data_IF_561709203280
#
_entry.id   IF_561709203280
#
_cell.length_a   1.000
_cell.length_b   1.000
_cell.length_c   1.000
_cell.angle_alpha   90.00
_cell.angle_beta   90.00
_cell.angle_gamma   90.00
#
_symmetry.space_group_name_H-M   'P 1'
#
loop_
_entity.id
_entity.type
_entity.pdbx_description
1 polymer ?
#
# COMPACT_ATOMS: atom_id res chain seq x y z
N UNK A 1 -15.21 11.02 11.23
CA UNK A 1 -14.34 11.99 9.95
C UNK A 1 -14.50 11.12 9.22
N UNK A 2 -14.36 12.22 7.72
CA UNK A 2 -14.29 11.70 6.69
C UNK A 2 -13.33 10.69 6.03
N UNK A 3 -13.18 9.90 5.50
CA UNK A 3 -11.87 9.16 5.27
C UNK A 3 -12.30 9.07 3.47
N UNK A 4 -11.30 9.65 3.22
CA UNK A 4 -11.28 9.94 1.90
C UNK A 4 -11.50 8.68 0.55
N UNK A 5 -11.90 8.24 -0.04
CA UNK A 5 -12.24 6.92 -0.67
C UNK A 5 -11.47 7.16 -1.73
N UNK A 6 -10.73 7.99 -2.26
CA UNK A 6 -9.54 7.57 -3.07
C UNK A 6 -8.29 7.04 -2.12
N UNK A 7 -7.97 7.05 -0.84
CA UNK A 7 -6.93 6.64 0.35
C UNK A 7 -7.33 5.35 0.82
N UNK A 8 -8.94 5.04 1.25
CA UNK A 8 -9.29 4.20 2.07
C UNK A 8 -11.04 4.44 1.32
N UNK A 9 -11.29 3.23 0.91
CA UNK A 9 -12.75 3.22 0.90
C UNK A 9 -13.42 2.52 2.32
N UNK A 10 -13.97 2.96 2.77
CA UNK A 10 -14.07 2.45 4.59
C UNK A 10 -15.80 1.02 4.47
N UNK A 11 -15.95 1.92 3.38
CA UNK A 11 -17.50 1.12 3.52
C UNK A 11 -16.83 -0.38 2.73
N UNK A 12 -16.61 -0.27 1.53
CA UNK A 12 -15.61 -2.10 1.09
C UNK A 12 -15.08 -2.32 2.03
N UNK A 13 -14.30 -1.77 2.60
CA UNK A 13 -12.99 -2.49 3.70
C UNK A 13 -13.86 -3.04 4.93
N UNK A 14 -14.87 -2.23 5.14
CA UNK A 14 -15.90 -2.83 6.04
C UNK A 14 -16.39 -4.11 5.67
N UNK A 15 -16.85 -4.25 4.74
CA UNK A 15 -17.57 -5.24 4.19
C UNK A 15 -16.97 -6.32 3.46
N UNK A 16 -15.92 -6.00 2.89
CA UNK A 16 -14.71 -7.29 3.26
C UNK A 16 -14.30 -7.73 4.82
N UNK A 17 -14.42 -7.08 5.72
CA UNK A 17 -14.13 -7.65 6.73
C UNK A 17 -15.42 -7.91 7.53
N UNK A 18 -16.51 -8.34 6.95
CA UNK A 18 -17.89 -8.39 7.43
C UNK A 18 -17.96 -7.93 8.87
N UNK A 19 -17.61 -6.25 9.08
CA UNK A 19 -17.94 -5.64 10.05
C UNK A 19 -16.44 -6.12 11.16
N UNK A 20 -15.60 -6.61 11.29
CA UNK A 20 -15.00 -7.11 12.60
C UNK A 20 -13.83 -6.45 12.68
N UNK A 21 -13.79 -5.68 13.51
CA UNK A 21 -13.03 -4.48 13.67
C UNK A 21 -11.73 -5.14 14.16
N UNK A 22 -11.77 -6.32 14.96
CA UNK A 22 -10.90 -6.99 15.51
C UNK A 22 -9.51 -7.44 14.53
N UNK A 23 -10.72 -8.00 13.93
CA UNK A 23 -9.68 -8.40 12.24
C UNK A 23 -8.75 -7.39 11.24
N UNK A 24 -9.29 -5.70 11.68
CA UNK A 24 -8.60 -4.78 11.06
C UNK A 24 -7.70 -4.43 11.72
N UNK A 25 -7.65 -4.35 12.76
CA UNK A 25 -6.85 -4.45 13.97
C UNK A 25 -5.74 -5.05 13.74
N UNK A 26 -5.80 -6.57 13.51
CA UNK A 26 -4.64 -7.45 13.12
C UNK A 26 -3.89 -7.08 12.09
N UNK A 27 -4.89 -7.42 10.95
CA UNK A 27 -4.32 -6.39 9.69
C UNK A 27 -3.50 -5.35 9.33
N UNK A 28 -3.93 -4.18 10.19
CA UNK A 28 -3.25 -2.57 10.36
C UNK A 28 -1.78 -3.12 11.09
N UNK A 29 -1.97 -4.03 12.28
CA UNK A 29 -0.83 -4.22 12.85
C UNK A 29 0.58 -4.86 12.21
N UNK A 30 -0.53 -6.23 11.54
CA UNK A 30 1.07 -6.96 10.22
C UNK A 30 1.29 -6.13 9.35
N UNK A 31 0.42 -4.53 8.73
CA UNK A 31 0.98 -3.93 7.59
C UNK A 31 2.12 -3.08 8.09
N UNK A 32 1.72 -2.68 9.57
CA UNK A 32 2.75 -1.56 9.96
C UNK A 32 3.89 -2.15 10.11
N UNK A 33 4.11 -2.90 10.72
CA UNK A 33 5.77 -4.11 10.82
C UNK A 33 5.83 -4.07 9.40
N UNK A 34 5.54 -4.78 8.41
CA UNK A 34 5.45 -4.82 7.26
C UNK A 34 6.19 -3.81 6.06
N UNK A 35 5.79 -2.31 5.53
CA UNK A 35 5.39 -2.00 4.82
C UNK A 35 7.39 -1.04 4.93
N UNK A 36 7.54 -0.90 5.93
CA UNK A 36 9.07 -0.22 5.39
C UNK A 36 9.89 -0.86 4.96
N UNK A 37 9.94 -2.46 5.06
CA UNK A 37 10.36 -3.22 4.57
C UNK A 37 10.13 -3.35 3.28
N UNK A 38 8.54 -3.38 3.15
CA UNK A 38 8.71 -3.21 1.34
C UNK A 38 8.95 -2.15 0.31
N UNK A 39 9.07 -1.13 1.05
CA UNK A 39 9.47 -0.07 0.48
C UNK A 39 10.81 -0.06 0.68
N UNK A 40 11.67 -0.56 1.21
CA UNK A 40 12.70 -0.38 1.39
C UNK A 40 13.25 -1.19 -0.09
N UNK A 41 12.83 -2.52 -0.22
CA UNK A 41 13.11 -3.41 -1.02
C UNK A 41 12.29 -2.73 -2.95
N UNK A 42 11.44 -1.87 -2.64
CA UNK A 42 11.61 -1.14 -4.09
C UNK A 42 12.41 0.18 -4.36
N UNK A 43 12.95 0.69 -3.21
CA UNK A 43 14.10 1.81 -3.36
C UNK A 43 14.85 1.18 -3.73
N UNK A 44 15.85 0.13 -2.93
CA UNK A 44 16.77 -0.90 -3.80
C UNK A 44 16.89 -1.46 -5.15
N UNK A 45 15.81 -1.37 -5.05
CA UNK A 45 15.40 -2.41 -6.66
C UNK A 45 15.16 -1.47 -7.83
N UNK A 46 14.64 -0.18 -7.62
CA UNK A 46 14.86 1.22 -8.20
C UNK A 46 16.40 1.41 -8.78
N UNK A 47 16.88 1.35 -7.36
CA UNK A 47 18.48 1.95 -7.37
C UNK A 47 19.27 0.83 -7.91
N UNK A 48 19.08 -0.22 -8.18
CA UNK A 48 19.99 -1.16 -8.76
C UNK A 48 19.51 -1.24 -10.23
N UNK A 49 18.38 -0.83 -10.69
CA UNK A 49 17.67 -1.19 -12.04
C UNK A 49 17.38 -3.04 -11.82
N UNK A 50 17.23 -3.12 -11.08
CA UNK A 50 16.46 -4.66 -10.48
C UNK A 50 15.16 -4.98 -11.13
N UNK A 51 14.81 -5.34 -12.23
CA UNK A 51 13.38 -5.23 -12.75
C UNK A 51 12.82 -6.65 -12.12
N UNK A 52 13.37 -7.28 -11.71
CA UNK A 52 13.06 -8.60 -11.21
C UNK A 52 12.73 -8.65 -9.72
N UNK A 53 13.68 -8.26 -8.76
CA UNK A 53 12.96 -7.57 -7.85
C UNK A 53 12.34 -6.34 -7.34
N UNK A 54 12.59 -5.79 -8.29
CA UNK A 54 11.52 -4.55 -8.39
C UNK A 54 9.47 -5.02 -8.61
N UNK A 55 9.44 -5.51 -9.40
CA UNK A 55 8.10 -6.62 -9.94
C UNK A 55 7.61 -7.21 -8.57
N UNK A 56 8.81 -7.50 -7.87
CA UNK A 56 7.97 -8.75 -6.77
C UNK A 56 7.64 -8.17 -5.35
N UNK A 57 9.16 -7.40 -5.06
CA UNK A 57 8.75 -6.16 -4.11
C UNK A 57 7.02 -5.08 -4.07
N UNK A 58 6.92 -4.86 -5.56
CA UNK A 58 5.42 -4.02 -5.62
C UNK A 58 4.57 -5.46 -5.80
N UNK A 59 4.74 -6.19 -6.28
CA UNK A 59 3.40 -7.33 -6.56
C UNK A 59 3.20 -7.69 -4.64
N UNK A 60 3.82 -8.00 -3.42
CA UNK A 60 3.67 -7.96 -2.50
C UNK A 60 3.13 -6.93 -1.69
N UNK A 61 3.69 -5.80 -2.01
CA UNK A 61 3.48 -4.23 -1.84
C UNK A 61 1.69 -4.19 -2.10
N UNK A 62 1.59 -4.34 -3.42
CA UNK A 62 0.26 -4.39 -3.68
C UNK A 62 -1.05 -5.78 -3.17
N UNK A 63 -0.57 -6.73 -2.98
CA UNK A 63 -1.45 -7.29 -2.12
C UNK A 63 -1.45 -6.96 -0.71
N UNK A 64 -1.09 -6.35 0.13
CA UNK A 64 -0.66 -6.50 1.12
C UNK A 64 -2.10 -4.77 1.35
N UNK A 65 -1.74 -3.72 0.50
CA UNK A 65 -2.80 -2.89 0.54
C UNK A 65 -3.92 -2.64 -0.30
N UNK A 66 -4.07 -3.92 -0.94
CA UNK A 66 -5.52 -4.13 -1.22
C UNK A 66 -6.03 -4.99 -0.40
N UNK A 67 -5.79 -5.27 0.32
CA UNK A 67 -6.30 -5.84 1.65
C UNK A 67 -7.58 -4.36 2.67
N UNK A 68 -7.07 -3.53 2.42
CA UNK A 68 -7.48 -1.97 2.68
C UNK A 68 -8.46 -1.30 1.87
N UNK A 69 -9.19 -1.89 1.26
CA UNK A 69 -9.55 -1.14 -0.25
C UNK A 69 -8.79 0.02 -0.73
N UNK A 70 -7.58 0.05 -0.86
CA UNK A 70 -6.66 0.97 -1.16
C UNK A 70 -6.28 1.60 -2.35
N UNK A 71 -7.59 1.74 -2.94
CA UNK A 71 -7.26 1.86 -4.78
C UNK A 71 -6.06 2.82 -5.05
N UNK A 72 -5.75 3.40 -4.71
CA UNK A 72 -4.38 4.84 -5.44
C UNK A 72 -3.30 4.35 -4.76
N UNK A 73 -3.22 3.43 -3.46
CA UNK A 73 -2.11 3.08 -3.84
C UNK A 73 -1.22 1.43 -3.87
N UNK A 74 -2.67 0.66 -4.54
CA UNK A 74 -3.11 -0.30 -5.68
C UNK A 74 -2.02 -0.19 -6.66
N UNK A 75 -2.65 0.82 -7.63
CA UNK A 75 -2.79 1.35 -8.49
C UNK A 75 -0.68 1.67 -8.85
N UNK A 76 -0.65 2.55 -7.63
CA UNK A 76 0.98 2.94 -7.65
C UNK A 76 1.89 1.51 -7.51
N UNK A 77 1.87 0.79 -7.15
CA UNK A 77 2.02 -0.21 -6.41
C UNK A 77 2.33 -1.48 -8.20
N UNK A 78 1.02 -1.23 -8.43
CA UNK A 78 0.89 -2.35 -9.90
C UNK A 78 1.45 -1.87 -10.51
N UNK A 79 1.91 -0.14 -11.19
CA UNK A 79 2.70 0.39 -11.72
C UNK A 79 3.87 0.14 -12.03
N UNK A 80 4.70 0.42 -10.75
CA UNK A 80 5.83 -0.14 -10.45
C UNK A 80 6.05 -1.37 -10.44
N UNK A 81 5.32 -2.77 -9.94
CA UNK A 81 4.91 -3.92 -10.88
C UNK A 81 5.42 -4.19 -12.19
N UNK A 82 4.71 -3.53 -12.98
CA UNK A 82 4.75 -2.91 -14.79
C UNK A 82 6.13 -2.89 -14.85
N UNK A 83 6.45 -1.57 -14.33
CA UNK A 83 7.61 -1.22 -14.59
C UNK A 83 9.21 -2.03 -14.59
N UNK A 84 8.90 -3.15 -13.53
CA UNK A 84 9.81 -3.82 -13.24
C UNK A 84 9.50 -4.69 -14.08
N UNK A 85 8.79 -5.57 -14.42
CA UNK A 85 8.09 -6.39 -15.82
C UNK A 85 9.01 -6.24 -17.32
N UNK A 86 8.83 -4.95 -17.26
CA UNK A 86 9.05 -4.12 -18.82
C UNK A 86 10.52 -3.87 -18.56
N UNK A 87 11.41 -3.78 -17.58
CA UNK A 87 12.74 -3.33 -17.55
C UNK A 87 12.64 -1.58 -17.69
N UNK A 88 11.43 -1.10 -17.53
CA UNK A 88 11.44 0.34 -17.71
C UNK A 88 11.57 1.49 -16.37
N UNK A 89 12.37 1.70 -16.17
CA UNK A 89 13.08 2.57 -14.65
C UNK A 89 12.60 4.17 -14.87
N UNK A 90 12.96 4.91 -16.06
CA UNK A 90 12.00 6.08 -16.60
C UNK A 90 10.93 6.06 -15.68
N UNK A 91 11.05 7.06 -14.38
CA UNK A 91 9.99 7.42 -13.87
C UNK A 91 9.41 6.81 -12.73
N UNK A 92 10.45 5.70 -12.52
CA UNK A 92 10.12 5.03 -11.16
C UNK A 92 9.79 5.24 -10.27
N UNK A 93 11.05 6.12 -9.45
CA UNK A 93 11.04 6.97 -8.95
C UNK A 93 10.23 8.07 -8.63
N UNK A 94 9.15 8.71 -9.32
CA UNK A 94 8.03 9.65 -9.10
C UNK A 94 7.44 8.63 -8.97
N UNK A 95 6.70 7.87 -9.31
CA UNK A 95 5.90 6.71 -8.52
C UNK A 95 5.88 6.24 -7.32
N UNK A 96 7.64 5.75 -7.21
CA UNK A 96 7.82 4.99 -5.79
C UNK A 96 7.58 6.54 -4.48
N UNK A 97 8.18 7.48 -4.90
CA UNK A 97 7.52 9.01 -3.86
C UNK A 97 6.06 8.53 -3.78
N UNK A 98 5.14 8.91 -4.65
CA UNK A 98 3.83 8.74 -4.56
C UNK A 98 2.87 7.77 -3.46
N UNK A 99 3.91 6.55 -4.29
CA UNK A 99 3.30 5.24 -3.54
C UNK A 99 3.80 5.26 -1.89
N UNK A 100 4.99 5.95 -1.88
CA UNK A 100 5.30 6.22 -0.33
C UNK A 100 4.38 7.10 0.13
N UNK A 101 3.86 8.00 -0.52
CA UNK A 101 2.73 9.28 0.61
C UNK A 101 1.42 9.01 0.25
N UNK A 102 1.06 7.48 -0.47
CA UNK A 102 -0.18 7.13 -0.21
C UNK A 102 0.02 5.59 0.85
N UNK A 103 1.20 5.62 1.30
CA UNK A 103 1.48 4.47 2.26
C UNK A 103 0.82 5.17 3.66
N UNK A 104 1.76 6.33 3.41
CA UNK A 104 1.48 7.15 4.63
C UNK A 104 -0.24 7.80 4.98
N UNK A 105 -0.57 7.88 4.03
CA UNK A 105 -1.90 8.28 3.70
C UNK A 105 -3.03 7.35 4.68
N UNK A 106 -2.59 6.10 4.16
CA UNK A 106 -3.32 4.73 4.61
C UNK A 106 -2.89 4.75 6.11
N UNK A 107 -2.33 4.50 6.43
CA UNK A 107 -1.64 4.62 8.05
C UNK A 107 -2.01 5.81 9.10
N UNK A 108 -2.30 6.68 8.61
CA UNK A 108 -3.12 7.81 9.33
C UNK A 108 -4.88 7.68 9.58
N UNK A 109 -5.54 7.26 7.83
CA UNK A 109 -6.69 6.60 7.73
C UNK A 109 -7.12 5.44 8.88
N UNK A 110 -6.56 4.39 8.77
CA UNK A 110 -6.38 3.26 9.97
C UNK A 110 -6.35 3.51 11.56
N UNK A 111 -5.45 4.42 11.48
CA UNK A 111 -5.19 4.92 12.70
C UNK A 111 -6.35 5.70 13.78
N UNK A 112 -6.81 6.81 12.42
CA UNK A 112 -8.16 7.56 12.72
C UNK A 112 -9.41 6.26 12.72
N UNK A 113 -9.76 5.59 12.54
CA UNK A 113 -10.56 4.39 12.45
C UNK A 113 -10.45 3.98 13.66
N UNK A 114 -9.37 3.49 14.11
CA UNK A 114 -8.87 2.86 15.29
C UNK A 114 -9.33 4.22 16.75
N UNK A 115 -9.90 4.98 16.27
CA UNK A 115 -9.61 6.25 17.57
C UNK A 115 -11.34 6.62 17.48
N UNK A 116 -12.11 5.97 16.35
CA UNK A 116 -13.61 6.53 16.28
C UNK A 116 -14.37 5.59 17.37
N UNK A 117 -13.99 4.50 17.72
CA UNK A 117 -14.55 3.47 18.41
C UNK A 117 -14.31 3.59 20.36
N UNK A 118 -14.12 4.69 20.73
CA UNK A 118 -13.92 4.96 22.09
C UNK A 118 -15.20 6.42 22.26
#
# INVERSE_FOLDING_TARGET
MLINPEIIDREELMSRLDGDMELLEELFELFVEDYPQFLGDIEAAIQNHDGQKLKQAAHTLKGAVGNFAAKKAFDLAFQLEMMGQEGQFQGARGVFEELKTAIEEIKQALAAMKQETV
#
